data_IF_378979025063
#
_entry.id   IF_378979025063
#
_cell.length_a   1.000
_cell.length_b   1.000
_cell.length_c   1.000
_cell.angle_alpha   90.00
_cell.angle_beta   90.00
_cell.angle_gamma   90.00
#
_symmetry.space_group_name_H-M   'P 1'
#
loop_
_entity.id
_entity.type
_entity.pdbx_description
1 polymer ?
#
# COMPACT_ATOMS: atom_id res chain seq x y z
N UNK A 1 1.81 -6.32 -6.68
CA UNK A 1 2.51 -5.27 -5.89
C UNK A 1 1.83 -3.62 -6.11
N UNK A 2 1.35 -3.27 -5.36
CA UNK A 2 0.45 -2.53 -5.40
C UNK A 2 1.19 -0.47 -4.33
N UNK A 3 0.54 0.03 -4.81
CA UNK A 3 0.43 1.67 -4.29
C UNK A 3 -0.73 2.29 -4.23
N UNK A 4 -0.98 3.11 -3.55
CA UNK A 4 -2.56 3.84 -3.42
C UNK A 4 -2.63 5.19 -4.32
N UNK A 5 -3.60 5.78 -5.47
CA UNK A 5 -3.04 6.87 -6.17
C UNK A 5 -4.33 7.58 -5.94
N UNK A 6 -4.91 8.03 -4.67
CA UNK A 6 -5.35 9.29 -3.89
C UNK A 6 -4.51 9.20 -3.42
N UNK A 7 -4.65 10.87 -2.61
CA UNK A 7 -4.24 11.67 -1.31
C UNK A 7 -5.07 12.30 -0.43
N UNK A 8 -4.54 12.47 0.78
CA UNK A 8 -6.11 13.13 1.38
C UNK A 8 -5.41 14.40 1.77
N UNK A 9 -5.78 15.53 2.38
CA UNK A 9 -5.59 16.24 3.67
C UNK A 9 -5.91 15.77 4.77
N UNK A 10 -5.12 16.09 5.90
CA UNK A 10 -5.31 15.42 7.18
C UNK A 10 -6.74 15.71 7.92
N UNK A 11 -7.19 17.07 7.51
CA UNK A 11 -8.86 17.65 7.94
C UNK A 11 -9.58 16.82 6.79
N UNK A 12 -10.70 15.64 6.75
CA UNK A 12 -11.19 15.21 6.18
C UNK A 12 -12.23 16.39 5.84
N UNK A 13 -12.52 17.55 6.33
CA UNK A 13 -13.69 18.34 5.88
C UNK A 13 -12.69 19.79 5.15
N UNK A 14 -11.50 19.66 4.95
CA UNK A 14 -10.76 20.65 3.97
C UNK A 14 -10.95 20.11 2.37
N UNK A 15 -12.21 20.71 1.48
CA UNK A 15 -11.41 20.30 0.53
C UNK A 15 -11.10 21.53 -0.91
N UNK A 16 -10.44 22.59 -0.09
CA UNK A 16 -9.24 23.16 -0.87
C UNK A 16 -8.11 22.96 -1.07
N UNK A 17 -7.73 23.20 -0.06
CA UNK A 17 -6.13 22.94 -0.04
C UNK A 17 -5.30 21.98 -0.35
N UNK A 18 -4.21 22.27 -1.19
CA UNK A 18 -3.77 20.96 -1.96
C UNK A 18 -3.13 19.85 -1.14
N UNK A 19 -3.26 18.44 -1.47
CA UNK A 19 -2.79 17.37 -1.03
C UNK A 19 -1.75 16.95 -1.87
N UNK A 20 -0.54 17.42 -2.08
CA UNK A 20 0.81 16.69 -3.19
C UNK A 20 0.92 15.47 -2.64
N UNK A 21 0.48 14.65 -1.96
CA UNK A 21 0.64 13.42 -1.65
C UNK A 21 1.88 12.36 -1.86
N UNK A 22 3.29 13.49 -1.49
CA UNK A 22 4.21 12.87 -2.54
C UNK A 22 5.07 11.58 -1.80
N UNK A 23 4.41 11.58 -0.16
CA UNK A 23 5.17 10.35 0.41
C UNK A 23 3.75 9.37 0.20
N UNK A 24 2.54 9.81 0.70
CA UNK A 24 1.17 9.15 0.80
C UNK A 24 0.38 9.29 -0.11
N UNK A 25 -0.06 8.80 -1.17
CA UNK A 25 0.62 7.27 -1.20
C UNK A 25 2.15 7.26 -2.97
N UNK A 26 2.28 8.84 -3.75
CA UNK A 26 2.91 9.04 -4.95
C UNK A 26 4.53 8.22 -4.93
N UNK A 27 4.87 8.15 -3.20
CA UNK A 27 6.02 7.34 -3.40
C UNK A 27 6.34 5.75 -3.86
N UNK A 28 5.26 5.17 -2.81
CA UNK A 28 4.55 3.60 -3.33
C UNK A 28 4.15 3.09 -5.04
N UNK A 29 3.80 4.35 -5.57
CA UNK A 29 3.53 4.21 -6.97
C UNK A 29 4.75 4.19 -7.76
N UNK A 30 5.34 4.98 -7.15
CA UNK A 30 6.74 5.67 -8.15
C UNK A 30 7.50 4.22 -8.27
N UNK A 31 7.56 3.18 -7.00
CA UNK A 31 8.27 1.98 -6.74
C UNK A 31 7.78 0.76 -7.42
N UNK A 32 6.18 1.01 -8.09
CA UNK A 32 5.43 0.31 -8.73
C UNK A 32 5.89 0.00 -10.32
N UNK A 33 5.79 1.50 -11.17
CA UNK A 33 6.33 2.00 -11.92
C UNK A 33 7.15 1.44 -12.32
N UNK A 34 8.39 1.82 -11.16
CA UNK A 34 10.38 1.57 -11.56
C UNK A 34 9.87 0.12 -11.50
N UNK A 35 9.71 -1.10 -10.37
CA UNK A 35 9.50 -2.15 -10.37
C UNK A 35 9.04 -2.74 -12.10
N UNK A 36 7.92 -1.91 -12.22
CA UNK A 36 7.50 -2.51 -13.58
C UNK A 36 8.22 -2.42 -14.57
N UNK A 37 9.18 -0.98 -15.14
CA UNK A 37 10.27 -1.08 -15.94
C UNK A 37 10.79 -1.81 -15.85
N UNK A 38 11.81 -2.28 -14.43
CA UNK A 38 12.61 -3.51 -14.93
C UNK A 38 12.18 -4.67 -15.19
N UNK A 39 11.32 -5.23 -14.20
CA UNK A 39 11.22 -6.25 -14.34
C UNK A 39 10.20 -6.88 -15.69
N UNK A 40 9.66 -5.87 -16.29
CA UNK A 40 9.02 -6.47 -17.52
C UNK A 40 10.27 -6.87 -18.45
N UNK A 41 11.32 -7.07 -17.85
CA UNK A 41 12.55 -7.36 -19.42
C UNK A 41 12.83 -9.11 -18.81
N UNK A 42 12.30 -9.53 -18.30
CA UNK A 42 12.08 -10.81 -17.29
C UNK A 42 10.70 -11.48 -18.08
N UNK A 43 10.98 -12.92 -17.63
CA UNK A 43 9.63 -13.79 -17.83
C UNK A 43 10.23 -14.64 -16.30
N UNK A 44 8.56 -14.76 -15.72
CA UNK A 44 8.26 -15.48 -14.54
C UNK A 44 7.08 -16.42 -14.69
N UNK A 45 7.41 -17.26 -13.82
CA UNK A 45 6.56 -18.84 -13.96
C UNK A 45 5.24 -18.53 -13.06
N UNK A 46 5.24 -17.08 -12.82
CA UNK A 46 3.64 -16.55 -12.06
C UNK A 46 3.35 -15.18 -12.82
N UNK A 47 2.48 -14.92 -13.05
CA UNK A 47 1.60 -13.49 -13.01
C UNK A 47 2.19 -12.35 -12.17
N UNK A 48 2.84 -11.47 -12.66
CA UNK A 48 2.82 -9.78 -11.64
C UNK A 48 1.69 -8.75 -11.66
N UNK A 49 1.18 -8.67 -11.40
CA UNK A 49 0.07 -7.81 -10.72
C UNK A 49 0.83 -6.09 -10.56
N UNK A 50 0.62 -5.51 -11.05
CA UNK A 50 1.20 -4.15 -10.56
C UNK A 50 -0.55 -2.90 -10.83
N UNK A 51 -1.08 -2.56 -9.45
CA UNK A 51 -1.81 -2.22 -9.63
C UNK A 51 -1.33 -0.39 -8.72
N UNK A 52 -2.55 0.14 -9.20
CA UNK A 52 -3.08 1.24 -8.90
C UNK A 52 -3.91 1.52 -8.21
N UNK A 53 -4.08 1.11 -6.92
CA UNK A 53 -5.72 1.10 -5.61
C UNK A 53 -6.27 3.10 -5.23
N UNK A 54 -7.51 3.06 -5.59
CA UNK A 54 -8.43 4.04 -5.66
C UNK A 54 -9.44 3.85 -4.33
N UNK A 55 -9.00 5.12 -3.43
CA UNK A 55 -9.98 5.37 -2.43
C UNK A 55 -9.64 4.72 -1.11
N UNK A 56 -7.85 4.45 -1.05
CA UNK A 56 -7.33 3.98 -0.17
C UNK A 56 -7.76 5.03 1.37
N UNK A 57 -7.29 6.50 1.24
CA UNK A 57 -7.55 7.17 2.55
C UNK A 57 -9.21 7.64 2.67
N UNK A 58 -10.25 6.71 1.92
CA UNK A 58 -11.63 6.84 2.08
C UNK A 58 -11.91 5.58 3.01
N UNK A 59 -11.12 4.71 2.91
CA UNK A 59 -11.70 3.28 3.41
C UNK A 59 -11.43 2.30 2.68
N UNK A 60 -10.32 2.04 1.78
CA UNK A 60 -9.67 0.96 1.20
C UNK A 60 -10.37 0.06 -0.22
N UNK A 61 -11.10 1.52 -0.40
CA UNK A 61 -12.34 0.78 -1.65
C UNK A 61 -11.84 0.05 -2.26
N UNK A 62 -11.04 0.73 -3.48
CA UNK A 62 -10.17 -0.18 -4.49
C UNK A 62 -9.57 -1.19 -4.44
N UNK A 63 -9.17 -1.41 -2.95
CA UNK A 63 -8.42 -2.85 -2.34
C UNK A 63 -9.53 -3.74 -1.85
N UNK A 64 -10.64 -3.69 -1.39
CA UNK A 64 -11.51 -4.24 -1.39
C UNK A 64 -12.37 -4.56 -2.27
N UNK A 65 -12.64 -4.06 -3.28
CA UNK A 65 -13.11 -3.88 -4.73
C UNK A 65 -12.56 -5.13 -5.21
N UNK A 66 -10.99 -5.26 -5.13
CA UNK A 66 -9.97 -6.02 -5.71
C UNK A 66 -9.94 -7.04 -5.29
N UNK A 67 -10.12 -7.08 -4.41
CA UNK A 67 -9.58 -8.27 -3.14
C UNK A 67 -11.28 -9.24 -3.39
N UNK A 68 -12.32 -8.47 -3.34
CA UNK A 68 -13.35 -9.66 -3.63
C UNK A 68 -14.32 -9.89 -5.22
N UNK A 69 -13.31 -9.56 -6.31
CA UNK A 69 -13.39 -9.77 -7.44
C UNK A 69 -12.15 -10.90 -7.75
N UNK A 70 -10.84 -10.63 -6.76
CA UNK A 70 -10.02 -12.13 -6.79
C UNK A 70 -10.89 -13.31 -6.15
N UNK A 71 -11.27 -13.14 -5.19
CA UNK A 71 -12.17 -13.85 -4.24
C UNK A 71 -13.05 -14.57 -5.70
N UNK A 72 -14.41 -13.83 -6.44
CA UNK A 72 -15.05 -14.24 -7.01
C UNK A 72 -14.40 -14.91 -8.40
N UNK A 73 -13.57 -14.70 -8.78
CA UNK A 73 -12.45 -15.01 -9.87
C UNK A 73 -11.47 -16.41 -9.59
N UNK A 74 -11.84 -16.67 -8.51
CA UNK A 74 -10.40 -17.43 -7.77
C UNK A 74 -9.27 -17.32 -8.30
N UNK A 75 -8.35 -16.24 -8.15
CA UNK A 75 -7.37 -15.95 -8.23
C UNK A 75 -6.43 -16.44 -7.27
N UNK A 76 -5.62 -17.40 -7.73
CA UNK A 76 -4.66 -18.01 -6.77
C UNK A 76 -3.60 -17.40 -6.75
N UNK A 77 -3.34 -16.47 -5.13
CA UNK A 77 -2.43 -15.26 -4.71
C UNK A 77 -1.48 -15.79 -3.78
N UNK A 78 -0.35 -16.11 -4.57
CA UNK A 78 0.99 -16.39 -3.93
C UNK A 78 1.66 -15.32 -2.63
N UNK A 79 1.12 -14.14 -3.08
CA UNK A 79 1.93 -13.18 -1.84
C UNK A 79 1.08 -11.31 -2.96
N UNK A 80 1.06 -10.53 -1.72
CA UNK A 80 1.32 -8.86 -2.23
C UNK A 80 2.22 -8.41 -1.27
N UNK A 81 2.68 -7.39 -1.89
CA UNK A 81 3.73 -5.79 -1.28
C UNK A 81 2.65 -4.88 -2.12
N UNK A 82 2.73 -4.59 -0.49
CA UNK A 82 2.18 -3.37 -0.64
C UNK A 82 3.07 -1.98 -0.28
N UNK A 83 3.05 -1.27 -1.25
CA UNK A 83 4.34 -0.09 -0.89
C UNK A 83 2.86 1.24 -0.96
N UNK A 84 3.10 1.69 0.58
CA UNK A 84 2.59 2.79 1.07
C UNK A 84 4.12 3.63 2.01
N UNK A 85 4.27 4.78 1.50
CA UNK A 85 5.02 5.78 2.49
C UNK A 85 6.47 5.37 2.36
N UNK A 86 6.92 4.98 1.31
CA UNK A 86 8.20 4.27 1.14
C UNK A 86 9.33 5.09 0.88
N UNK A 87 9.11 6.62 0.95
CA UNK A 87 9.67 7.38 0.57
C UNK A 87 10.37 8.39 1.68
N UNK A 88 9.84 8.16 3.12
CA UNK A 88 10.53 8.74 4.41
C UNK A 88 11.70 8.08 4.68
N UNK A 89 13.01 9.14 5.35
CA UNK A 89 14.15 8.49 5.59
C UNK A 89 14.44 8.61 6.93
N UNK A 90 13.37 9.83 7.50
CA UNK A 90 13.21 9.85 8.96
C UNK A 90 12.36 9.45 9.91
N UNK A 91 12.88 8.80 10.92
CA UNK A 91 11.89 7.86 11.93
C UNK A 91 11.13 9.29 13.00
N UNK A 92 10.26 8.87 13.69
CA UNK A 92 9.22 9.45 14.46
C UNK A 92 10.33 9.63 15.66
N UNK A 93 11.53 8.67 16.08
CA UNK A 93 12.33 8.32 16.84
C UNK A 93 13.79 9.42 16.89
N UNK A 94 13.55 10.16 15.71
CA UNK A 94 14.48 11.08 15.27
C UNK A 94 15.72 10.70 14.11
N UNK A 95 15.65 9.09 14.24
CA UNK A 95 16.53 8.17 13.28
C UNK A 95 16.57 8.60 11.87
N UNK A 96 17.50 8.85 11.28
CA UNK A 96 17.27 9.12 9.67
C UNK A 96 18.26 8.17 9.36
N UNK A 97 17.96 7.02 8.46
CA UNK A 97 18.24 6.13 7.99
C UNK A 97 17.83 6.12 6.24
N UNK A 98 18.76 6.08 5.20
CA UNK A 98 18.90 6.14 4.20
C UNK A 98 19.43 4.98 3.34
N UNK A 99 19.87 3.83 4.19
CA UNK A 99 20.46 2.95 3.66
C UNK A 99 19.94 1.60 3.78
N UNK A 100 18.69 1.47 4.85
CA UNK A 100 17.75 0.69 4.86
C UNK A 100 16.76 0.36 4.25
N UNK A 101 16.01 -0.85 4.03
CA UNK A 101 14.80 -0.68 3.49
C UNK A 101 13.92 -1.43 4.73
N UNK A 102 12.83 -1.47 4.66
CA UNK A 102 11.91 -2.34 6.18
C UNK A 102 11.02 -3.08 5.32
N UNK A 103 10.54 -3.91 5.77
CA UNK A 103 9.90 -5.50 5.08
C UNK A 103 8.91 -5.31 6.48
N UNK A 104 7.99 -5.11 6.39
CA UNK A 104 6.96 -5.56 7.39
C UNK A 104 6.18 -6.77 6.91
N UNK A 105 5.91 -7.80 8.10
CA UNK A 105 5.02 -8.87 7.63
C UNK A 105 4.20 -8.83 8.56
N UNK A 106 2.72 -8.49 8.70
CA UNK A 106 1.85 -8.37 9.36
C UNK A 106 1.97 -10.15 10.44
N UNK A 107 2.30 -10.04 12.08
CA UNK A 107 2.22 -11.18 12.78
C UNK A 107 0.21 -11.10 13.16
N UNK A 108 -0.60 -11.90 13.22
CA UNK A 108 -1.56 -11.86 13.92
C UNK A 108 -1.85 -12.62 15.21
N UNK A 109 -1.87 -11.58 16.04
CA UNK A 109 -2.41 -12.45 17.51
C UNK A 109 -3.32 -13.36 17.27
N UNK A 110 -2.96 -14.29 18.25
CA UNK A 110 -3.89 -15.67 17.92
C UNK A 110 -5.27 -14.79 18.73
N UNK A 111 -5.56 -14.46 19.76
CA UNK A 111 -6.33 -13.75 20.50
C UNK A 111 -6.97 -12.39 19.77
N UNK A 112 -6.59 -12.18 19.27
CA UNK A 112 -7.56 -11.00 18.46
C UNK A 112 -8.85 -10.98 17.65
N UNK A 113 -9.57 -9.96 18.48
CA UNK A 113 -11.28 -10.03 18.10
C UNK A 113 -11.27 -9.29 16.46
N UNK A 114 -11.96 -9.14 16.08
CA UNK A 114 -12.44 -8.48 14.71
C UNK A 114 -12.21 -6.89 14.79
N UNK A 115 -12.84 -6.26 15.70
CA UNK A 115 -12.30 -4.84 16.03
C UNK A 115 -10.75 -4.52 15.77
N UNK A 116 -10.25 -5.41 16.83
CA UNK A 116 -8.28 -4.92 16.66
C UNK A 116 -8.13 -5.78 15.20
N UNK A 117 -8.19 -6.62 14.30
CA UNK A 117 -8.08 -6.91 13.10
C UNK A 117 -8.29 -5.72 12.36
N UNK A 118 -9.58 -5.27 12.39
CA UNK A 118 -9.72 -3.80 11.39
C UNK A 118 -8.91 -2.92 11.87
N UNK A 119 -8.87 -2.41 13.15
CA UNK A 119 -7.82 -1.58 13.18
C UNK A 119 -6.40 -1.45 12.76
N UNK A 120 -5.88 -2.75 13.09
CA UNK A 120 -4.24 -2.74 12.07
C UNK A 120 -4.59 -2.56 11.14
N UNK A 121 -5.86 -2.77 9.96
CA UNK A 121 -5.63 -2.31 8.91
C UNK A 121 -5.58 -0.89 8.56
N UNK A 122 -5.63 -0.21 9.48
CA UNK A 122 -5.64 1.39 8.96
C UNK A 122 -4.72 2.26 9.82
N UNK A 123 -4.07 1.26 11.00
CA UNK A 123 -3.38 2.28 11.92
C UNK A 123 -2.10 1.62 12.08
N UNK A 124 -2.24 0.72 11.35
CA UNK A 124 -1.01 -0.25 11.99
C UNK A 124 -0.62 -1.11 13.12
#
# INVERSE_FOLDING_TARGET
>A
MSGDIDSRISDPLNAVDDSPGANDNASGMAGVLEAARVLSKYEFESSIIFVGLSGEEQGLFGGKIMAAQAVEVNWDIIGILNNDMIGNIHGIDGVIDNRSFRIFSEANSPDENEQKRIWKRFYG
#
